data_IF_262695719638
#
_entry.id   IF_262695719638
#
_cell.length_a   1.000
_cell.length_b   1.000
_cell.length_c   1.000
_cell.angle_alpha   90.00
_cell.angle_beta   90.00
_cell.angle_gamma   90.00
#
_symmetry.space_group_name_H-M   'P 1'
#
loop_
_entity.id
_entity.type
_entity.pdbx_description
1 polymer ?
#
# COMPACT_ATOMS: atom_id res chain seq x y z
N UNK A 1 5.96 52.73 31.42
CA UNK A 1 5.81 52.86 30.01
C UNK A 1 7.01 51.67 29.59
N UNK A 2 8.38 51.59 29.86
CA UNK A 2 8.98 50.46 29.86
C UNK A 2 8.37 48.87 29.49
N UNK A 3 8.01 48.77 30.39
CA UNK A 3 7.29 47.17 30.64
C UNK A 3 6.34 47.00 29.96
N UNK A 4 5.53 47.83 29.57
CA UNK A 4 4.35 47.62 28.62
C UNK A 4 5.02 47.67 27.32
N UNK A 5 5.55 48.30 26.76
CA UNK A 5 6.65 47.91 25.71
C UNK A 5 7.00 46.83 25.55
N UNK A 6 7.49 46.55 26.60
CA UNK A 6 8.28 44.91 26.50
C UNK A 6 7.05 44.08 26.39
N UNK A 7 5.94 43.99 27.20
CA UNK A 7 5.13 43.31 26.52
C UNK A 7 4.17 43.12 25.45
N UNK A 8 3.73 43.90 24.74
CA UNK A 8 3.32 43.89 23.95
C UNK A 8 4.79 43.95 22.34
N UNK A 9 6.03 43.67 22.79
CA UNK A 9 6.96 43.39 22.08
C UNK A 9 7.12 41.48 22.05
N UNK A 10 6.98 41.16 22.76
CA UNK A 10 6.95 40.13 23.73
C UNK A 10 5.35 39.49 23.05
N UNK A 11 4.36 39.63 23.19
CA UNK A 11 3.38 39.61 22.50
C UNK A 11 3.37 39.42 21.03
N UNK A 12 3.77 40.44 20.27
CA UNK A 12 4.17 40.00 18.74
C UNK A 12 5.09 39.43 18.58
N UNK A 13 5.93 38.98 19.25
CA UNK A 13 7.07 37.65 18.84
C UNK A 13 6.34 36.54 19.12
N UNK A 14 5.53 36.27 20.22
CA UNK A 14 4.52 35.22 20.18
C UNK A 14 3.85 34.88 19.04
N UNK A 15 3.23 36.11 18.68
CA UNK A 15 1.94 35.83 17.31
C UNK A 15 2.75 35.43 16.01
N UNK A 16 3.93 36.14 15.96
CA UNK A 16 4.58 35.73 14.83
C UNK A 16 5.82 34.47 14.77
N UNK A 17 5.65 34.22 15.89
CA UNK A 17 6.18 32.96 16.02
C UNK A 17 4.74 31.50 15.81
N UNK A 18 3.86 31.62 16.56
CA UNK A 18 2.55 31.26 16.15
C UNK A 18 1.93 30.98 15.39
N UNK A 19 2.43 31.81 14.61
CA UNK A 19 1.54 32.09 12.73
C UNK A 19 3.46 30.95 12.09
N UNK A 20 4.50 31.04 12.31
CA UNK A 20 5.02 30.32 11.56
C UNK A 20 5.16 28.86 11.92
N UNK A 21 5.12 28.55 13.02
CA UNK A 21 4.77 27.16 13.18
C UNK A 21 3.63 26.76 12.80
N UNK A 22 1.88 27.58 12.72
CA UNK A 22 1.28 27.09 11.91
C UNK A 22 1.40 26.79 10.53
N UNK A 23 2.03 28.00 10.02
CA UNK A 23 1.94 27.86 8.41
C UNK A 23 2.63 26.59 7.67
N UNK A 24 3.93 26.66 8.27
CA UNK A 24 4.99 25.70 8.09
C UNK A 24 4.67 24.09 8.78
N UNK A 25 3.57 24.11 9.33
CA UNK A 25 3.19 22.80 10.06
C UNK A 25 4.42 22.26 10.68
N UNK A 26 5.17 22.76 11.89
CA UNK A 26 6.17 22.76 12.49
C UNK A 26 5.79 21.25 13.38
N UNK A 27 4.24 21.24 13.88
CA UNK A 27 3.35 20.22 14.55
C UNK A 27 3.61 18.97 14.42
N UNK A 28 3.52 18.93 12.66
CA UNK A 28 3.29 17.72 12.34
C UNK A 28 4.88 17.03 12.17
N UNK A 29 5.92 18.00 11.70
CA UNK A 29 6.98 17.74 11.73
C UNK A 29 7.89 17.16 13.15
N UNK A 30 7.00 17.36 14.43
CA UNK A 30 7.49 16.84 15.55
C UNK A 30 6.59 15.71 15.69
N UNK A 31 5.40 15.74 15.79
CA UNK A 31 4.55 14.31 15.52
C UNK A 31 5.48 13.15 14.85
N UNK A 32 5.60 13.40 13.51
CA UNK A 32 6.42 12.73 13.29
C UNK A 32 7.72 12.27 13.53
N UNK A 33 8.91 12.89 13.48
CA UNK A 33 10.00 12.91 14.12
C UNK A 33 9.59 11.63 15.69
N UNK A 34 8.87 12.29 16.55
CA UNK A 34 8.71 11.35 18.01
C UNK A 34 8.25 10.11 17.39
N UNK A 35 7.23 10.16 16.62
CA UNK A 35 6.54 8.53 16.74
C UNK A 35 7.63 7.64 15.78
N UNK A 36 8.30 8.09 15.09
CA UNK A 36 10.03 7.72 14.78
C UNK A 36 10.30 7.39 15.55
N UNK A 37 10.96 7.77 16.24
CA UNK A 37 11.77 7.87 17.74
C UNK A 37 11.40 6.79 18.67
N UNK A 38 9.85 6.62 18.77
CA UNK A 38 9.43 6.01 19.94
C UNK A 38 8.92 4.53 19.32
N UNK A 39 8.71 4.73 18.00
CA UNK A 39 8.92 3.18 17.53
C UNK A 39 10.32 2.05 17.53
N UNK A 40 11.30 3.00 16.65
CA UNK A 40 12.46 2.29 16.66
C UNK A 40 13.57 2.28 17.74
N UNK A 41 13.48 2.96 18.70
CA UNK A 41 14.10 3.14 20.68
C UNK A 41 15.32 3.14 19.77
N UNK A 42 15.93 4.26 18.97
CA UNK A 42 17.45 4.08 18.57
C UNK A 42 18.45 4.83 19.87
N UNK A 43 19.51 4.11 20.03
CA UNK A 43 20.53 4.45 20.94
C UNK A 43 20.92 5.89 20.86
N UNK A 44 21.26 6.79 19.63
CA UNK A 44 21.39 7.65 19.58
C UNK A 44 20.31 8.88 18.50
N UNK A 45 19.35 8.96 19.61
CA UNK A 45 18.45 9.90 18.62
C UNK A 45 18.51 11.10 18.16
N UNK A 46 20.27 11.91 18.30
CA UNK A 46 20.00 13.05 17.28
C UNK A 46 20.42 12.39 16.04
N UNK A 47 21.66 11.55 16.14
CA UNK A 47 22.11 10.75 14.72
C UNK A 47 20.78 10.23 13.97
N UNK A 48 19.97 9.74 14.57
CA UNK A 48 18.57 8.94 14.05
C UNK A 48 18.27 9.85 13.50
N UNK A 49 17.89 10.81 13.98
CA UNK A 49 17.15 12.12 12.92
C UNK A 49 17.45 12.77 12.02
N UNK A 50 18.82 13.11 12.40
CA UNK A 50 19.74 13.58 10.95
C UNK A 50 19.66 12.98 10.13
N UNK A 51 20.40 11.67 10.06
CA UNK A 51 20.49 10.84 8.86
C UNK A 51 19.23 10.56 8.39
N UNK A 52 17.95 10.57 8.72
CA UNK A 52 16.48 9.92 8.49
C UNK A 52 15.48 10.77 8.29
N UNK A 53 15.69 12.37 8.44
CA UNK A 53 14.62 13.19 8.43
C UNK A 53 13.94 13.57 7.22
N UNK A 54 14.89 13.58 5.68
CA UNK A 54 14.16 13.36 4.65
C UNK A 54 12.88 12.19 4.41
N UNK A 55 13.88 10.70 5.23
CA UNK A 55 13.01 9.94 5.12
C UNK A 55 11.52 9.84 5.81
N UNK A 56 11.64 10.11 7.07
CA UNK A 56 9.90 10.70 7.91
C UNK A 56 9.62 11.19 7.00
N UNK A 57 9.81 12.56 6.40
CA UNK A 57 8.92 13.44 5.69
C UNK A 57 8.25 12.71 4.52
N UNK A 58 8.78 11.58 3.59
CA UNK A 58 8.45 11.10 2.65
C UNK A 58 6.70 10.86 3.13
N UNK A 59 6.11 10.66 1.80
CA UNK A 59 4.67 10.62 1.74
C UNK A 59 4.45 8.84 1.40
N UNK A 60 3.73 8.31 2.42
CA UNK A 60 4.13 6.95 2.40
C UNK A 60 2.57 6.10 1.80
N UNK A 61 2.25 5.80 1.00
CA UNK A 61 1.47 5.27 0.30
C UNK A 61 1.15 3.69 0.18
N UNK A 62 0.09 3.03 0.76
CA UNK A 62 0.22 1.56 0.88
C UNK A 62 -1.33 1.29 0.09
N UNK A 63 -1.16 0.19 -0.97
CA UNK A 63 -2.43 0.03 -1.64
C UNK A 63 -2.37 -1.62 -1.46
N UNK A 64 -3.44 -1.89 -0.85
CA UNK A 64 -3.99 -3.38 -1.12
C UNK A 64 -5.11 -3.32 -2.38
N UNK A 65 -5.10 -4.51 -3.15
CA UNK A 65 -6.53 -5.00 -3.44
C UNK A 65 -7.11 -6.18 -4.10
N UNK A 66 -7.63 -6.41 -4.51
CA UNK A 66 -8.28 -8.05 -4.88
C UNK A 66 -6.84 -8.71 -5.81
N UNK A 67 -6.32 -10.06 -5.38
CA UNK A 67 -5.47 -10.30 -5.70
C UNK A 67 -5.61 -10.47 -7.66
N UNK A 68 -4.57 -11.06 -8.47
CA UNK A 68 -5.06 -11.71 -9.92
C UNK A 68 -5.41 -10.07 -10.53
N UNK A 69 -6.18 -9.47 -10.03
CA UNK A 69 -6.11 -8.00 -11.09
C UNK A 69 -5.68 -6.75 -11.35
N UNK A 70 -5.38 -6.56 -12.70
CA UNK A 70 -4.46 -5.41 -12.62
C UNK A 70 -4.47 -4.46 -12.09
N UNK A 71 -6.22 -3.94 -11.91
CA UNK A 71 -6.11 -2.80 -11.07
C UNK A 71 -5.33 -1.86 -9.37
N UNK A 72 -5.18 -3.13 -9.24
CA UNK A 72 -3.98 -2.61 -8.06
C UNK A 72 -2.79 -2.06 -8.39
N UNK A 73 -2.30 -2.56 -9.46
CA UNK A 73 -0.90 -2.31 -10.06
C UNK A 73 -1.17 -0.93 -11.01
N UNK A 74 -2.64 -0.84 -11.98
CA UNK A 74 -2.71 -0.05 -12.23
C UNK A 74 -2.60 1.42 -11.70
N UNK A 75 -3.57 1.36 -10.70
CA UNK A 75 -3.59 2.64 -9.67
C UNK A 75 -2.31 3.01 -9.16
N UNK A 76 -1.52 2.08 -8.93
CA UNK A 76 -0.29 2.22 -7.84
C UNK A 76 0.71 2.81 -9.19
N UNK A 77 0.46 2.56 -10.48
CA UNK A 77 1.44 2.96 -10.87
C UNK A 77 1.05 4.43 -11.81
N UNK A 78 -0.39 4.78 -11.67
CA UNK A 78 -0.14 6.29 -12.40
C UNK A 78 -0.44 6.92 -11.00
N UNK A 79 -1.14 6.87 -9.65
CA UNK A 79 -0.52 7.28 -8.51
C UNK A 79 1.15 7.72 -8.95
N UNK A 80 2.02 6.94 -8.74
CA UNK A 80 3.54 7.33 -8.91
C UNK A 80 3.90 8.01 -9.48
N UNK A 81 3.24 7.92 -10.90
CA UNK A 81 3.86 8.73 -12.00
C UNK A 81 3.47 10.27 -11.70
N UNK A 82 1.97 10.54 -11.15
CA UNK A 82 1.47 11.78 -11.27
C UNK A 82 1.93 12.48 -10.31
N UNK A 83 2.40 11.90 -9.07
CA UNK A 83 3.30 12.38 -7.77
C UNK A 83 4.51 12.64 -7.70
N UNK A 84 4.91 11.43 -8.40
CA UNK A 84 6.51 11.49 -9.40
C UNK A 84 6.82 10.73 -7.65
N UNK A 85 6.49 9.68 -6.95
CA UNK A 85 6.63 9.03 -5.97
C UNK A 85 7.79 7.55 -6.84
N UNK A 86 7.84 6.88 -5.70
CA UNK A 86 8.65 5.33 -5.94
C UNK A 86 7.43 4.45 -6.32
N UNK A 87 7.30 3.41 -6.70
CA UNK A 87 6.49 2.43 -6.90
C UNK A 87 7.01 1.18 -6.54
N UNK A 88 6.77 1.03 -5.16
CA UNK A 88 7.01 -0.33 -4.88
C UNK A 88 6.27 -1.62 -4.93
N UNK A 89 6.72 -2.50 -5.58
CA UNK A 89 5.46 -3.60 -6.43
C UNK A 89 5.74 -4.84 -5.26
N UNK A 90 5.40 -5.22 -4.48
CA UNK A 90 5.72 -6.50 -3.90
C UNK A 90 5.53 -7.43 -4.57
N UNK A 91 4.81 -7.78 -5.48
CA UNK A 91 4.89 -9.43 -6.43
C UNK A 91 5.95 -9.04 -6.99
N UNK A 92 6.33 -8.01 -7.87
CA UNK A 92 7.41 -7.94 -9.13
C UNK A 92 8.76 -8.53 -7.67
N UNK A 93 8.78 -7.97 -6.31
CA UNK A 93 9.67 -8.15 -5.66
C UNK A 93 10.01 -9.00 -5.15
N UNK A 94 9.01 -9.92 -4.46
CA UNK A 94 8.92 -11.06 -4.40
C UNK A 94 9.44 -12.62 -5.54
N UNK A 95 9.41 -11.89 -6.76
CA UNK A 95 9.16 -12.50 -7.88
C UNK A 95 10.80 -12.81 -8.35
N UNK A 96 11.33 -11.52 -8.17
CA UNK A 96 12.98 -11.35 -8.54
C UNK A 96 13.16 -12.23 -7.11
N UNK A 97 13.21 -12.14 -5.90
CA UNK A 97 13.98 -13.02 -5.14
C UNK A 97 14.06 -14.31 -5.08
N UNK A 98 12.85 -14.41 -5.78
CA UNK A 98 12.37 -15.97 -5.72
C UNK A 98 13.92 -16.55 -6.98
N UNK A 99 13.63 -16.05 -8.33
CA UNK A 99 14.68 -15.93 -8.99
C UNK A 99 16.22 -15.97 -8.74
N UNK A 100 16.68 -15.07 -7.90
CA UNK A 100 17.64 -15.03 -7.25
C UNK A 100 18.29 -15.85 -6.42
N UNK A 101 17.58 -16.26 -5.61
CA UNK A 101 17.42 -17.55 -4.49
C UNK A 101 17.37 -18.74 -5.49
N UNK A 102 17.13 -18.93 -6.67
CA UNK A 102 17.40 -19.89 -7.75
C UNK A 102 16.22 -21.03 -7.92
N UNK A 103 16.34 -21.63 -9.11
CA UNK A 103 15.30 -22.76 -9.80
C UNK A 103 16.30 -23.65 -9.48
N UNK A 104 17.15 -24.16 -8.31
CA UNK A 104 18.37 -24.91 -8.44
C UNK A 104 17.64 -25.70 -7.33
N UNK A 105 16.49 -25.92 -6.65
CA UNK A 105 16.16 -26.77 -5.87
C UNK A 105 14.75 -27.51 -6.47
N UNK A 106 13.96 -28.47 -6.49
CA UNK A 106 12.79 -28.56 -6.80
C UNK A 106 11.86 -28.19 -5.28
N UNK A 107 12.41 -27.56 -4.73
CA UNK A 107 11.56 -26.63 -3.29
C UNK A 107 10.94 -25.77 -4.09
N UNK A 108 9.58 -25.73 -3.88
CA UNK A 108 9.01 -24.46 -4.00
C UNK A 108 9.33 -23.75 -3.04
N UNK A 109 9.95 -22.58 -3.08
CA UNK A 109 10.75 -21.48 -2.29
C UNK A 109 9.54 -20.45 -1.29
N UNK A 110 9.02 -21.25 -0.14
CA UNK A 110 8.02 -20.64 1.02
C UNK A 110 8.19 -19.01 1.00
N UNK A 111 7.67 -18.40 0.89
CA UNK A 111 8.08 -16.47 1.04
C UNK A 111 7.06 -16.78 2.44
N UNK A 112 7.67 -16.85 3.64
CA UNK A 112 6.58 -16.10 4.67
C UNK A 112 7.16 -14.75 4.86
N UNK A 113 6.12 -14.21 6.10
CA UNK A 113 5.94 -12.68 6.21
C UNK A 113 7.24 -12.36 6.54
N UNK A 114 8.18 -12.92 7.63
CA UNK A 114 9.24 -12.46 7.67
C UNK A 114 10.35 -11.71 6.57
N UNK A 115 10.35 -12.51 5.33
CA UNK A 115 10.67 -12.33 4.22
C UNK A 115 10.27 -11.43 3.28
N UNK A 116 9.32 -11.21 2.97
CA UNK A 116 8.03 -10.22 2.88
C UNK A 116 8.94 -9.13 3.23
N UNK A 117 8.81 -8.82 4.77
CA UNK A 117 9.19 -7.41 5.81
C UNK A 117 9.94 -7.12 4.96
N UNK A 118 11.21 -8.29 5.29
CA UNK A 118 12.88 -7.99 4.84
C UNK A 118 13.25 -6.81 3.49
N UNK A 119 12.68 -7.74 2.31
CA UNK A 119 11.99 -7.35 1.29
C UNK A 119 11.98 -5.96 1.28
N UNK A 120 10.62 -5.80 1.48
CA UNK A 120 10.19 -4.25 1.78
C UNK A 120 11.17 -3.28 2.80
N UNK A 121 11.54 -3.93 3.73
CA UNK A 121 12.03 -2.72 4.79
C UNK A 121 13.74 -2.66 3.74
N UNK A 122 14.22 -3.66 3.24
CA UNK A 122 15.89 -3.16 2.37
C UNK A 122 15.29 -2.27 1.18
N UNK A 123 13.89 -2.46 0.68
CA UNK A 123 13.73 -1.67 -0.64
C UNK A 123 13.29 -0.08 -0.62
N UNK A 124 12.54 0.00 0.64
CA UNK A 124 12.29 1.23 1.78
C UNK A 124 13.27 2.19 2.05
N UNK A 125 14.01 1.15 2.50
CA UNK A 125 16.06 1.89 3.08
C UNK A 125 16.78 2.39 1.84
N UNK A 126 16.53 1.30 0.93
CA UNK A 126 17.29 2.12 -0.61
C UNK A 126 16.75 3.19 -1.37
N UNK A 127 15.76 4.22 -1.04
CA UNK A 127 14.99 4.80 -1.19
C UNK A 127 16.10 6.26 -1.11
N UNK A 128 16.45 6.74 -2.31
CA UNK A 128 16.87 8.04 -2.15
C UNK A 128 15.61 9.19 -1.78
N UNK A 129 15.67 9.59 -0.87
CA UNK A 129 14.74 10.68 -0.02
C UNK A 129 14.65 11.83 -0.06
N UNK A 130 15.83 12.06 -0.64
CA UNK A 130 15.94 13.27 -1.16
C UNK A 130 15.66 13.84 -2.59
N UNK A 131 15.18 12.87 -3.64
CA UNK A 131 14.99 12.47 -5.19
C UNK A 131 13.17 12.75 -5.06
N UNK A 132 12.31 11.91 -4.64
CA UNK A 132 11.11 11.85 -4.76
C UNK A 132 10.38 12.10 -3.06
N UNK A 133 9.39 12.82 -3.32
CA UNK A 133 8.29 13.17 -2.39
C UNK A 133 7.65 12.12 -1.47
N UNK A 134 7.42 10.88 -1.93
CA UNK A 134 6.75 9.90 -1.55
C UNK A 134 7.18 8.46 -2.54
N UNK A 135 6.70 7.28 -1.75
CA UNK A 135 6.68 6.04 -2.13
C UNK A 135 4.90 5.25 -2.21
N UNK A 136 4.92 4.26 -3.41
CA UNK A 136 4.20 3.66 -3.29
C UNK A 136 4.00 2.25 -2.65
N UNK A 137 3.26 1.80 -1.70
CA UNK A 137 3.76 -0.26 -1.93
C UNK A 137 2.09 -0.87 -2.45
N UNK A 138 2.63 -1.26 -3.09
CA UNK A 138 1.36 -2.39 -4.04
C UNK A 138 1.59 -3.58 -3.85
N UNK A 139 0.21 -4.28 -3.15
CA UNK A 139 0.27 -5.53 -2.64
C UNK A 139 0.41 -6.01 -1.24
N UNK A 140 0.25 -4.39 -0.37
CA UNK A 140 0.64 -4.48 0.94
C UNK A 140 -0.17 -3.82 2.12
N UNK A 141 -0.22 -4.31 2.92
CA UNK A 141 -0.19 -5.61 3.27
C UNK A 141 -1.09 -6.49 2.57
N UNK A 142 -1.49 -7.78 3.35
CA UNK A 142 -2.09 -8.56 2.43
C UNK A 142 -2.76 -9.90 3.73
N UNK A 143 -2.51 -9.76 4.82
CA UNK A 143 -2.55 -10.66 6.28
C UNK A 143 -2.80 -9.40 7.35
N UNK A 144 -2.74 -10.41 8.10
CA UNK A 144 -2.92 -9.41 9.60
C UNK A 144 -1.49 -9.35 10.02
N UNK A 145 -0.67 -10.14 10.05
CA UNK A 145 0.64 -9.64 10.64
C UNK A 145 1.66 -8.83 9.68
N UNK A 146 1.26 -8.55 8.10
CA UNK A 146 1.34 -7.77 7.64
C UNK A 146 0.68 -6.33 7.88
N UNK A 147 -0.02 -5.94 8.17
CA UNK A 147 -1.54 -4.89 8.41
C UNK A 147 -0.57 -3.76 10.10
N UNK A 148 -0.20 -5.23 10.85
CA UNK A 148 0.35 -4.94 11.74
C UNK A 148 1.92 -3.99 11.71
N UNK A 149 2.22 -4.66 11.00
CA UNK A 149 3.48 -3.85 10.27
C UNK A 149 3.66 -2.75 9.69
N UNK A 150 2.76 -2.92 8.77
CA UNK A 150 2.26 -1.61 7.67
C UNK A 150 1.76 -0.40 8.82
N UNK A 151 1.82 -0.63 10.06
CA UNK A 151 1.17 0.63 10.82
C UNK A 151 2.53 1.14 11.74
N UNK A 152 3.39 0.44 11.70
CA UNK A 152 4.67 0.55 11.70
C UNK A 152 5.63 1.27 10.82
N UNK A 153 5.23 1.89 9.89
CA UNK A 153 5.83 2.65 8.57
C UNK A 153 5.30 3.96 9.01
N UNK A 154 4.02 4.06 9.60
CA UNK A 154 3.77 5.60 9.48
C UNK A 154 2.59 5.82 8.22
N UNK A 155 1.84 5.11 7.69
CA UNK A 155 1.65 5.41 6.86
C UNK A 155 0.78 6.83 6.81
N UNK A 156 0.51 7.52 5.58
CA UNK A 156 -0.01 8.56 5.40
C UNK A 156 -1.07 7.93 4.87
N UNK A 157 -1.58 7.22 4.13
CA UNK A 157 -2.76 6.66 3.07
C UNK A 157 -2.50 5.06 3.10
N UNK A 158 -3.37 4.21 3.69
CA UNK A 158 -3.23 2.98 3.43
C UNK A 158 -5.34 2.99 2.56
N UNK A 159 -4.86 2.53 1.47
CA UNK A 159 -6.23 2.10 0.38
C UNK A 159 -6.42 1.02 0.02
N UNK A 160 -7.79 0.36 0.63
CA UNK A 160 -8.07 -0.86 0.62
C UNK A 160 -9.21 -1.28 -1.06
N UNK A 161 -8.88 -1.64 -1.65
CA UNK A 161 -9.27 -2.08 -2.86
C UNK A 161 -10.46 -3.04 -2.78
N UNK A 162 -11.44 -3.15 -2.06
CA UNK A 162 -12.43 -4.20 -1.54
C UNK A 162 -13.39 -4.53 -2.65
N UNK A 163 -13.08 -5.77 -3.59
CA UNK A 163 -13.91 -6.88 -4.29
C UNK A 163 -14.58 -8.02 -3.46
N UNK A 164 -15.41 -8.63 -4.16
CA UNK A 164 -16.45 -10.05 -3.63
C UNK A 164 -15.30 -10.55 -4.37
N UNK A 165 -15.84 -12.25 -4.09
CA UNK A 165 -15.74 -13.37 -4.92
C UNK A 165 -16.21 -13.37 -6.47
N UNK A 166 -17.35 -12.69 -7.04
CA UNK A 166 -18.12 -12.64 -7.63
C UNK A 166 -17.39 -11.51 -8.75
N UNK A 167 -16.97 -10.55 -8.45
CA UNK A 167 -16.40 -9.43 -9.09
C UNK A 167 -15.00 -9.77 -9.70
N UNK A 168 -14.30 -10.77 -8.36
CA UNK A 168 -13.01 -10.77 -8.78
C UNK A 168 -12.54 -11.71 -10.18
N UNK A 169 -13.69 -12.63 -10.16
CA UNK A 169 -13.47 -13.79 -11.14
C UNK A 169 -14.02 -13.08 -12.70
N UNK A 170 -15.26 -12.50 -12.37
CA UNK A 170 -15.80 -11.42 -13.69
C UNK A 170 -14.76 -10.77 -14.09
N UNK A 171 -14.16 -9.92 -13.23
CA UNK A 171 -13.06 -9.51 -13.82
C UNK A 171 -12.01 -9.91 -14.51
N UNK A 172 -11.17 -10.84 -13.59
CA UNK A 172 -10.40 -11.52 -13.98
C UNK A 172 -11.02 -12.41 -15.56
N UNK A 173 -11.87 -12.61 -15.64
CA UNK A 173 -12.68 -13.21 -17.08
C UNK A 173 -12.38 -12.39 -18.06
N UNK A 174 -12.63 -11.25 -17.73
CA UNK A 174 -12.60 -9.56 -18.63
C UNK A 174 -11.12 -9.36 -19.06
N UNK A 175 -10.35 -9.77 -18.42
CA UNK A 175 -9.08 -9.23 -18.12
C UNK A 175 -7.97 -9.84 -18.58
N UNK A 176 -8.38 -11.43 -19.42
CA UNK A 176 -7.74 -12.30 -19.81
C UNK A 176 -8.78 -13.02 -20.66
N UNK A 177 -9.82 -12.75 -21.49
CA UNK A 177 -10.49 -13.39 -22.47
C UNK A 177 -10.51 -14.65 -22.25
N UNK A 178 -11.03 -15.43 -20.84
CA UNK A 178 -11.44 -16.74 -20.14
C UNK A 178 -12.37 -16.81 -19.52
N UNK A 179 -12.88 -18.09 -19.31
CA UNK A 179 -14.62 -18.24 -18.90
C UNK A 179 -14.32 -19.62 -17.82
N UNK A 180 -14.22 -18.89 -16.57
CA UNK A 180 -14.33 -19.59 -15.56
C UNK A 180 -15.31 -19.91 -14.96
N UNK A 181 -16.27 -19.44 -14.81
CA UNK A 181 -18.01 -19.21 -14.36
C UNK A 181 -18.80 -20.34 -14.85
N UNK A 182 -18.44 -20.60 -16.32
CA UNK A 182 -19.01 -21.29 -17.24
C UNK A 182 -19.08 -22.59 -17.38
N UNK A 183 -18.78 -23.26 -16.40
CA UNK A 183 -18.50 -24.87 -16.46
C UNK A 183 -19.55 -25.27 -14.57
N UNK A 184 -19.99 -24.05 -14.19
CA UNK A 184 -20.77 -24.37 -12.50
C UNK A 184 -21.93 -24.37 -12.91
N UNK A 185 -22.38 -23.42 -14.11
CA UNK A 185 -24.45 -23.53 -14.29
C UNK A 185 -24.72 -23.85 -15.77
N UNK A 186 -23.88 -24.54 -16.53
CA UNK A 186 -24.46 -26.08 -17.25
C UNK A 186 -25.96 -26.74 -16.44
N UNK A 187 -26.57 -26.31 -16.29
CA UNK A 187 -28.27 -27.28 -16.47
C UNK A 187 -28.05 -27.58 -17.87
N UNK A 188 -28.53 -28.63 -17.88
CA UNK A 188 -28.34 -29.85 -19.37
C UNK A 188 -29.43 -28.53 -20.52
N UNK A 189 -28.58 -27.80 -21.35
CA UNK A 189 -28.82 -27.57 -22.71
C UNK A 189 -28.12 -27.81 -23.40
N UNK A 190 -28.54 -28.21 -24.50
CA UNK A 190 -27.16 -29.10 -26.23
C UNK A 190 -26.42 -27.83 -26.48
N UNK A 191 -25.12 -28.70 -26.82
CA UNK A 191 -24.17 -28.34 -27.43
C UNK A 191 -24.09 -27.56 -28.48
N UNK A 192 -23.64 -26.41 -29.21
CA UNK A 192 -23.00 -26.63 -30.17
C UNK A 192 -22.34 -24.95 -30.50
N UNK A 193 -21.16 -24.86 -29.76
CA UNK A 193 -19.87 -24.52 -30.39
C UNK A 193 -18.37 -24.64 -29.74
N UNK A 194 -17.67 -25.13 -30.92
CA UNK A 194 -16.13 -26.11 -30.42
C UNK A 194 -15.19 -24.23 -29.68
N UNK A 195 -15.63 -23.88 -29.22
CA UNK A 195 -14.41 -22.95 -28.90
C UNK A 195 -13.43 -23.88 -28.05
N UNK A 196 -12.32 -24.17 -28.50
CA UNK A 196 -11.19 -24.19 -27.63
C UNK A 196 -10.39 -23.41 -26.72
N UNK A 197 -11.60 -23.96 -25.52
CA UNK A 197 -11.04 -23.89 -24.13
C UNK A 197 -9.97 -24.72 -23.46
N UNK A 198 -8.69 -23.28 -23.45
CA UNK A 198 -7.64 -23.97 -22.55
C UNK A 198 -7.70 -24.26 -20.93
N UNK A 199 -7.72 -25.01 -20.73
CA UNK A 199 -8.04 -25.80 -19.29
C UNK A 199 -6.91 -25.62 -18.78
N UNK A 200 -6.87 -24.11 -18.16
CA UNK A 200 -6.65 -23.45 -17.14
C UNK A 200 -6.91 -24.03 -15.68
N UNK A 201 -6.12 -24.48 -15.00
CA UNK A 201 -6.09 -24.97 -13.84
C UNK A 201 -6.57 -23.81 -12.78
N UNK A 202 -7.47 -23.79 -12.33
CA UNK A 202 -7.99 -22.26 -11.75
C UNK A 202 -7.78 -22.72 -10.29
N UNK A 203 -7.27 -23.48 -9.97
CA UNK A 203 -6.80 -24.15 -8.67
C UNK A 203 -6.03 -23.05 -7.57
N UNK A 204 -4.85 -22.42 -8.26
CA UNK A 204 -4.19 -21.43 -7.79
C UNK A 204 -4.75 -20.24 -7.20
N UNK A 205 -5.59 -19.75 -8.53
CA UNK A 205 -6.80 -18.60 -8.60
C UNK A 205 -7.90 -18.84 -7.36
N UNK A 206 -8.52 -19.57 -7.55
CA UNK A 206 -9.21 -19.76 -6.15
C UNK A 206 -8.57 -20.03 -4.96
N UNK A 207 -7.76 -20.47 -4.30
CA UNK A 207 -6.96 -20.11 -3.38
C UNK A 207 -6.40 -18.95 -3.00
N UNK A 208 -5.77 -18.16 -4.01
CA UNK A 208 -5.55 -16.60 -4.05
C UNK A 208 -6.86 -16.27 -3.30
N UNK A 209 -8.04 -15.92 -4.23
CA UNK A 209 -8.99 -15.62 -4.08
C UNK A 209 -9.33 -15.92 -2.44
N UNK A 210 -9.74 -16.68 -2.25
CA UNK A 210 -10.25 -17.61 -0.86
C UNK A 210 -8.89 -17.00 0.03
N UNK A 211 -7.98 -17.15 0.04
CA UNK A 211 -7.00 -16.28 0.91
C UNK A 211 -7.04 -15.03 1.34
N UNK A 212 -7.77 -14.04 -0.15
CA UNK A 212 -7.94 -12.64 0.18
C UNK A 212 -8.84 -12.57 1.16
N UNK A 213 -10.59 -13.10 1.11
CA UNK A 213 -11.67 -13.04 1.18
C UNK A 213 -11.50 -13.15 2.92
N UNK A 214 -10.85 -14.60 2.90
CA UNK A 214 -11.01 -14.79 4.63
C UNK A 214 -9.96 -13.81 5.41
N UNK A 215 -8.66 -13.36 4.94
CA UNK A 215 -7.83 -12.31 5.65
C UNK A 215 -8.38 -11.17 5.81
N UNK A 216 -9.85 -10.47 5.05
CA UNK A 216 -9.90 -9.21 4.78
C UNK A 216 -10.68 -8.18 5.38
N UNK A 217 -11.55 -9.16 6.28
CA UNK A 217 -12.41 -8.56 7.73
C UNK A 217 -11.20 -7.91 8.84
N UNK A 218 -10.56 -9.13 8.98
CA UNK A 218 -9.53 -8.65 10.24
C UNK A 218 -8.67 -7.54 9.92
N UNK A 219 -7.87 -7.45 9.07
CA UNK A 219 -7.22 -6.76 8.60
C UNK A 219 -7.84 -5.27 8.44
N UNK A 220 -9.05 -5.26 8.31
CA UNK A 220 -9.51 -4.03 7.87
C UNK A 220 -9.85 -3.75 9.47
N UNK A 221 -10.15 -4.43 10.22
CA UNK A 221 -10.19 -4.10 11.59
C UNK A 221 -8.82 -3.67 12.14
N UNK A 222 -7.70 -4.35 12.05
CA UNK A 222 -6.61 -3.75 12.81
C UNK A 222 -6.11 -2.61 11.87
N UNK A 223 -6.33 -2.04 10.43
CA UNK A 223 -5.85 -0.67 10.10
C UNK A 223 -6.89 0.06 10.51
N UNK A 224 -8.09 -0.52 11.10
CA UNK A 224 -8.76 0.90 12.05
C UNK A 224 -8.79 2.10 11.45
N UNK A 225 -8.86 2.97 11.85
CA UNK A 225 -9.18 4.48 10.68
C UNK A 225 -7.53 5.25 9.94
N UNK A 226 -6.56 4.12 9.97
CA UNK A 226 -6.24 4.60 9.04
C UNK A 226 -5.90 4.23 7.26
N UNK A 227 -7.37 3.55 7.15
CA UNK A 227 -7.78 3.08 6.17
C UNK A 227 -8.63 3.83 5.29
N UNK A 228 -8.19 3.52 4.16
CA UNK A 228 -9.82 4.19 2.95
C UNK A 228 -10.18 2.80 2.40
N UNK A 229 -11.39 2.53 2.46
CA UNK A 229 -12.16 1.18 1.59
C UNK A 229 -12.95 1.99 0.35
N UNK A 230 -12.26 1.51 -0.94
CA UNK A 230 -13.05 1.59 -2.03
C UNK A 230 -13.68 0.33 -2.73
N UNK A 231 -14.66 0.08 -2.56
CA UNK A 231 -15.92 -0.93 -2.88
C UNK A 231 -15.40 -0.63 -4.69
N UNK A 232 -14.92 -1.30 -5.16
CA UNK A 232 -14.68 -1.81 -7.02
C UNK A 232 -16.15 -1.91 -7.51
N UNK A 233 -17.20 -2.16 -6.99
CA UNK A 233 -18.41 -2.08 -7.57
C UNK A 233 -19.22 -0.69 -7.59
N UNK A 234 -18.70 0.02 -6.82
CA UNK A 234 -19.08 1.63 -6.58
C UNK A 234 -18.35 2.37 -7.83
N UNK A 235 -16.94 1.72 -8.24
CA UNK A 235 -15.97 2.68 -9.50
C UNK A 235 -15.43 2.49 -10.22
N UNK A 236 -15.49 3.00 -11.59
CA UNK A 236 -14.88 2.82 -12.71
C UNK A 236 -13.03 3.25 -12.26
N UNK A 237 -12.63 2.66 -13.45
CA UNK A 237 -11.17 2.86 -13.04
C UNK A 237 -10.79 4.34 -13.43
N UNK A 238 -11.46 5.24 -13.96
CA UNK A 238 -10.76 6.98 -14.05
C UNK A 238 -11.52 7.83 -12.98
N UNK A 239 -12.76 7.00 -11.69
CA UNK A 239 -13.25 7.47 -10.62
C UNK A 239 -12.24 6.98 -9.46
N UNK A 240 -11.27 6.04 -9.58
CA UNK A 240 -10.43 5.25 -8.83
C UNK A 240 -9.48 6.61 -8.91
N UNK A 241 -9.02 6.81 -9.80
CA UNK A 241 -7.73 7.69 -10.12
C UNK A 241 -7.84 8.88 -9.66
N UNK A 242 -9.38 9.39 -10.00
CA UNK A 242 -9.63 10.63 -9.54
C UNK A 242 -9.94 10.88 -8.03
N UNK A 243 -10.34 9.79 -7.86
CA UNK A 243 -10.55 9.94 -5.89
C UNK A 243 -9.21 9.74 -5.05
N UNK A 244 -8.40 9.09 -6.32
CA UNK A 244 -7.36 9.48 -4.97
C UNK A 244 -6.05 9.86 -5.14
N UNK A 245 -6.12 10.89 -6.52
CA UNK A 245 -5.92 12.48 -6.62
C UNK A 245 -6.14 14.01 -5.52
N UNK A 246 -7.22 13.46 -5.03
CA UNK A 246 -7.99 14.24 -4.02
C UNK A 246 -7.85 13.56 -2.25
#
# INVERSE_FOLDING_TARGET
METLLHSEILKKYKEETNEYIKKKNVEKLFDIILKNVLINKPDNIYLYIYNNIYSFLLNKIFIMGPPVLKITSMLSSHISEFFNYYHISLPILIQQYKLNKGESSNNKIIVNDEIISFILKENIHNLDSKKKKGYIVEGYPNNNLQAYSCLKYLPSHVFVLYADEEYIYKKYEEENDIAIFSYTQKKDYDINEPHEINNIDVKPLKDQVLSYIRNISDMLTILGTNKKVLNLHDFNDQMLIDHVKV
#
